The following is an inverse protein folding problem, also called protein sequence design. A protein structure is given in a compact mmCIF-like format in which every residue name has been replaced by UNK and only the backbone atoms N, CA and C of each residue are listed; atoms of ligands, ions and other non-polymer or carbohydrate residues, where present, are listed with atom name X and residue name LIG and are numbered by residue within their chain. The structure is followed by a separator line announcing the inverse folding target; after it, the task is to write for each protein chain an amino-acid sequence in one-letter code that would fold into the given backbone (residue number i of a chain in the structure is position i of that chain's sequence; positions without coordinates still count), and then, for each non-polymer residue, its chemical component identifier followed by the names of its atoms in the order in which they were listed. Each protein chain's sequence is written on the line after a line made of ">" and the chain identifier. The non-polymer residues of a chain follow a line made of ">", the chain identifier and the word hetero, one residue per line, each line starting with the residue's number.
data_IF_566498213624
#
_entry.id   IF_566498213624
#
_cell.length_a   1.000
_cell.length_b   1.000
_cell.length_c   1.000
_cell.angle_alpha   90.00
_cell.angle_beta   90.00
_cell.angle_gamma   90.00
#
_symmetry.space_group_name_H-M   'P 1'
#
loop_
_entity.id
_entity.type
_entity.pdbx_description
1 polymer ?
#
# COMPACT_ATOMS: atom_id res chain seq x y z
N UNK A 1 -7.62 -4.17 -6.55
CA UNK A 1 -6.82 -3.60 -6.94
C UNK A 1 -6.00 -3.68 -5.86
N UNK A 2 -5.02 -3.04 -5.76
CA UNK A 2 -3.22 -2.74 -4.72
C UNK A 2 -2.55 -1.60 -4.99
N UNK A 3 -2.86 -1.14 -3.89
CA UNK A 3 -2.11 -0.07 -3.49
C UNK A 3 -2.59 1.41 -4.57
N UNK A 4 -4.07 1.11 -4.57
CA UNK A 4 -4.31 2.53 -5.81
C UNK A 4 -3.99 3.59 -5.82
N UNK A 5 -3.02 4.39 -6.17
CA UNK A 5 -2.57 5.83 -6.32
C UNK A 5 -3.14 6.64 -6.53
N UNK A 6 -4.68 7.04 -5.89
CA UNK A 6 -5.84 7.73 -6.14
C UNK A 6 -5.33 9.24 -5.68
N UNK A 7 -4.41 9.29 -4.68
CA UNK A 7 -3.40 10.96 -4.91
C UNK A 7 -1.86 10.02 -4.14
N UNK A 8 -1.08 10.95 -4.16
CA UNK A 8 0.36 11.03 -3.78
C UNK A 8 -0.16 11.94 -2.66
N UNK A 9 1.41 11.68 -1.84
CA UNK A 9 1.74 12.58 -0.63
C UNK A 9 1.89 13.65 -0.94
N UNK A 10 1.51 14.49 0.11
CA UNK A 10 2.17 16.25 -0.37
C UNK A 10 3.75 16.08 -0.22
N UNK A 11 4.62 16.32 -0.04
CA UNK A 11 6.27 15.85 -0.11
C UNK A 11 6.03 15.33 -1.57
N UNK A 12 5.35 14.60 -2.17
CA UNK A 12 5.72 14.34 -3.75
C UNK A 12 5.57 15.68 -4.47
N UNK A 13 4.31 16.52 -4.26
CA UNK A 13 3.83 17.79 -4.42
C UNK A 13 4.68 18.80 -4.51
N UNK A 14 5.52 18.87 -2.94
CA UNK A 14 6.32 19.83 -2.68
C UNK A 14 7.66 19.32 -3.72
N UNK A 15 7.85 18.78 -4.65
CA UNK A 15 9.00 18.47 -5.55
C UNK A 15 8.89 18.83 -6.66
N UNK A 16 7.28 19.37 -7.02
CA UNK A 16 6.45 20.12 -8.11
C UNK A 16 7.60 21.60 -7.82
N UNK A 17 7.52 22.03 -6.60
CA UNK A 17 7.84 23.44 -6.56
C UNK A 17 9.44 23.40 -7.11
N UNK A 18 10.35 22.13 -6.17
CA UNK A 18 11.54 22.52 -6.88
C UNK A 18 11.44 22.55 -8.38
N UNK A 19 10.48 21.66 -9.54
CA UNK A 19 10.82 21.55 -10.67
C UNK A 19 10.91 22.92 -11.39
N UNK A 20 9.59 24.05 -10.83
CA UNK A 20 9.56 25.46 -11.42
C UNK A 20 11.00 26.32 -11.01
N UNK A 21 11.40 26.49 -10.19
CA UNK A 21 12.65 26.82 -9.84
C UNK A 21 13.77 26.23 -10.68
N UNK A 22 14.07 24.68 -10.65
CA UNK A 22 14.89 24.26 -11.70
C UNK A 22 15.16 24.91 -13.22
N UNK A 23 13.65 24.44 -13.53
CA UNK A 23 13.58 24.99 -15.24
C UNK A 23 13.97 26.80 -15.30
N UNK A 24 13.91 27.50 -14.45
CA UNK A 24 14.01 28.90 -14.62
C UNK A 24 15.43 28.72 -14.37
N UNK A 25 16.15 28.37 -13.60
CA UNK A 25 18.09 27.59 -13.82
C UNK A 25 18.46 27.68 -14.36
N UNK A 26 17.68 26.27 -15.59
CA UNK A 26 18.41 25.65 -16.11
C UNK A 26 19.46 24.53 -15.81
N UNK A 27 19.15 24.26 -15.06
CA UNK A 27 20.35 23.06 -14.38
C UNK A 27 19.43 21.90 -14.11
N UNK A 28 19.95 20.86 -14.95
CA UNK A 28 19.69 19.73 -15.41
C UNK A 28 19.15 18.61 -14.25
N UNK A 29 20.16 18.74 -12.95
CA UNK A 29 20.14 18.06 -12.07
C UNK A 29 18.48 18.25 -11.22
N UNK A 30 18.16 19.92 -11.69
CA UNK A 30 16.73 19.70 -10.70
C UNK A 30 15.77 19.41 -11.81
N UNK A 31 15.91 19.02 -12.68
CA UNK A 31 14.90 18.00 -13.39
C UNK A 31 14.73 16.38 -13.00
N UNK A 32 15.53 15.77 -11.91
CA UNK A 32 15.65 14.86 -11.33
C UNK A 32 15.36 15.02 -10.04
N UNK A 33 13.90 13.77 -9.38
CA UNK A 33 13.59 14.42 -8.04
C UNK A 33 15.03 13.72 -7.14
N UNK A 34 15.38 12.13 -7.67
CA UNK A 34 16.75 11.78 -6.77
C UNK A 34 17.38 10.92 -8.21
N UNK A 35 19.15 10.94 -8.48
CA UNK A 35 19.99 9.97 -8.66
C UNK A 35 20.36 8.96 -8.32
N UNK A 36 19.68 7.90 -8.30
CA UNK A 36 20.28 6.73 -7.57
C UNK A 36 21.01 5.52 -8.54
N UNK A 37 22.49 4.91 -8.09
CA UNK A 37 22.22 3.75 -8.53
C UNK A 37 21.39 2.76 -8.89
N UNK A 38 21.43 2.44 -10.32
CA UNK A 38 20.01 0.99 -10.81
C UNK A 38 20.93 0.15 -10.29
N UNK A 39 20.25 -0.63 -9.26
CA UNK A 39 20.37 -1.93 -8.66
C UNK A 39 19.21 -3.04 -9.01
N UNK A 40 18.30 -2.57 -8.72
CA UNK A 40 16.67 -2.90 -9.16
C UNK A 40 16.48 -3.57 -10.90
N UNK A 41 16.25 -4.36 -11.10
CA UNK A 41 16.26 -4.71 -12.34
C UNK A 41 14.84 -4.25 -13.24
N UNK A 42 13.95 -4.63 -12.07
CA UNK A 42 12.59 -3.98 -12.68
C UNK A 42 12.24 -2.91 -12.34
N UNK A 43 12.68 -1.87 -11.32
CA UNK A 43 12.31 -0.73 -10.65
C UNK A 43 13.38 0.16 -11.29
N UNK A 44 12.93 1.53 -11.80
CA UNK A 44 13.91 2.71 -11.53
C UNK A 44 14.33 3.13 -10.07
N UNK A 45 15.25 3.35 -9.41
CA UNK A 45 15.51 4.17 -8.20
C UNK A 45 15.60 5.38 -8.46
N UNK A 46 16.31 6.02 -9.75
CA UNK A 46 16.00 7.55 -9.62
C UNK A 46 15.02 7.86 -10.47
N UNK A 47 14.28 8.86 -10.43
CA UNK A 47 12.71 9.22 -10.40
C UNK A 47 12.96 10.33 -11.23
N UNK A 48 12.72 10.73 -12.21
CA UNK A 48 12.48 12.41 -13.38
C UNK A 48 10.96 12.78 -12.16
N UNK A 49 11.39 14.39 -12.45
CA UNK A 49 10.49 15.22 -12.03
C UNK A 49 9.02 15.28 -12.88
N UNK A 50 9.78 15.47 -13.81
CA UNK A 50 8.11 14.70 -15.18
C UNK A 50 7.17 13.46 -15.05
N UNK A 51 8.11 12.37 -14.72
CA UNK A 51 7.37 11.21 -14.07
C UNK A 51 6.57 11.80 -13.00
N UNK A 52 7.02 12.13 -11.80
CA UNK A 52 6.10 12.61 -10.72
C UNK A 52 4.96 13.09 -11.06
N UNK A 53 5.42 14.61 -11.94
CA UNK A 53 3.97 15.32 -12.51
C UNK A 53 2.92 14.67 -13.57
N UNK A 54 3.43 14.28 -13.88
CA UNK A 54 2.71 12.72 -14.63
C UNK A 54 1.76 12.21 -14.31
N UNK A 55 1.98 11.47 -12.84
CA UNK A 55 1.51 10.29 -12.44
C UNK A 55 0.42 11.59 -10.86
N UNK A 56 0.98 12.50 -11.05
CA UNK A 56 0.27 13.57 -9.99
C UNK A 56 -0.97 14.04 -11.03
N UNK A 57 -0.77 14.46 -12.18
CA UNK A 57 -1.62 15.31 -12.74
C UNK A 57 -2.70 13.93 -13.25
N UNK A 58 -2.77 12.54 -13.12
CA UNK A 58 -3.50 11.64 -13.71
C UNK A 58 -4.05 11.48 -12.14
N UNK A 59 -3.43 11.42 -11.20
CA UNK A 59 -4.08 11.52 -10.25
C UNK A 59 -5.27 12.45 -9.58
N UNK A 60 -4.94 13.82 -10.32
CA UNK A 60 -5.84 14.55 -10.05
C UNK A 60 -7.41 14.74 -10.97
N UNK A 61 -6.97 14.29 -12.18
CA UNK A 61 -7.67 13.94 -13.26
C UNK A 61 -9.13 12.77 -12.84
N UNK A 62 -8.48 11.79 -12.25
CA UNK A 62 -9.23 10.84 -11.75
C UNK A 62 -10.17 11.23 -10.65
N UNK A 63 -9.56 11.99 -10.14
CA UNK A 63 -10.25 12.27 -8.53
C UNK A 63 -11.33 13.45 -9.17
N UNK A 64 -11.39 14.32 -10.44
CA UNK A 64 -12.52 15.49 -10.75
C UNK A 64 -13.03 14.11 -11.96
N UNK A 65 -12.95 13.23 -12.58
CA UNK A 65 -13.77 12.41 -13.31
C UNK A 65 -14.82 11.51 -11.97
N UNK A 66 -14.11 10.79 -11.23
CA UNK A 66 -15.18 10.02 -9.80
C UNK A 66 -16.27 11.37 -9.17
N UNK A 67 -15.48 12.81 -8.80
CA UNK A 67 -16.33 13.92 -8.27
C UNK A 67 -17.49 14.06 -9.06
N UNK A 68 -17.07 13.92 -10.27
CA UNK A 68 -17.88 14.72 -11.58
C UNK A 68 -18.75 13.27 -11.72
N UNK A 69 -18.89 12.19 -12.13
CA UNK A 69 -19.65 11.26 -12.30
C UNK A 69 -20.15 10.61 -10.95
N UNK A 70 -20.19 10.74 -9.91
CA UNK A 70 -20.63 10.37 -8.79
C UNK A 70 -22.02 10.80 -8.66
N UNK A 71 -22.54 12.28 -8.96
CA UNK A 71 -23.49 12.35 -8.48
C UNK A 71 -24.48 12.02 -10.07
N UNK A 72 -23.69 11.80 -10.78
CA UNK A 72 -24.69 11.29 -12.19
C UNK A 72 -25.82 10.12 -12.55
N UNK A 73 -24.92 9.33 -10.86
CA UNK A 73 -24.88 8.00 -11.06
C UNK A 73 -23.91 6.73 -12.00
N UNK A 74 -23.39 7.71 -12.66
CA UNK A 74 -22.43 6.86 -13.51
C UNK A 74 -21.91 5.43 -12.78
N UNK A 75 -21.38 5.92 -12.07
CA UNK A 75 -20.44 4.99 -11.06
C UNK A 75 -20.82 3.98 -10.85
N UNK A 76 -22.54 3.34 -10.17
CA UNK A 76 -23.51 2.16 -10.61
C UNK A 76 -22.45 1.19 -12.05
N UNK A 77 -22.05 1.59 -12.77
CA UNK A 77 -21.25 0.93 -14.23
C UNK A 77 -19.66 0.11 -13.56
N UNK A 78 -19.19 0.75 -12.62
CA UNK A 78 -18.02 0.41 -12.27
C UNK A 78 -17.92 -1.42 -11.46
N UNK A 79 -17.24 -1.85 -11.53
CA UNK A 79 -17.48 -3.27 -11.19
C UNK A 79 -17.01 -3.08 -9.49
N UNK A 80 -17.01 -4.46 -9.10
CA UNK A 80 -17.10 -4.68 -7.45
C UNK A 80 -15.11 -4.29 -7.09
N UNK A 81 -14.82 -3.51 -6.12
CA UNK A 81 -13.42 -3.40 -5.78
C UNK A 81 -13.50 -4.16 -5.06
N UNK A 82 -12.26 -4.81 -5.03
CA UNK A 82 -11.73 -5.24 -3.22
C UNK A 82 -9.98 -4.62 -4.22
N UNK A 83 -9.72 -3.81 -2.76
CA UNK A 83 -8.82 -2.95 -2.75
C UNK A 83 -7.67 -3.61 -1.63
N UNK A 84 -6.43 -3.02 -1.70
CA UNK A 84 -5.88 -3.78 -0.96
C UNK A 84 -4.28 -2.29 -0.31
N UNK A 85 -4.21 -2.14 0.64
CA UNK A 85 -3.64 -0.62 1.04
C UNK A 85 -2.87 -1.53 2.46
N UNK A 86 -1.63 -0.71 2.75
CA UNK A 86 -0.55 -0.59 3.55
C UNK A 86 -1.30 0.83 4.42
N UNK A 87 -1.47 0.84 5.84
CA UNK A 87 -2.07 2.06 6.59
C UNK A 87 -0.48 2.78 7.00
N UNK A 88 0.80 2.00 6.36
CA UNK A 88 2.07 2.92 6.47
C UNK A 88 2.09 2.84 4.96
N UNK A 89 2.09 4.08 4.24
CA UNK A 89 2.95 4.16 2.60
C UNK A 89 2.86 5.53 2.33
N UNK A 90 4.86 5.41 2.19
CA UNK A 90 5.30 7.06 1.67
C UNK A 90 5.06 7.29 0.60
N UNK A 91 4.02 7.22 -0.21
CA UNK A 91 3.60 7.49 -1.85
C UNK A 91 2.11 7.71 -2.11
N UNK A 92 1.55 6.34 -1.30
CA UNK A 92 -0.05 6.19 -1.78
C UNK A 92 -0.64 7.03 -0.47
N UNK A 93 -1.33 7.66 -0.49
CA UNK A 93 -2.64 8.43 0.54
C UNK A 93 -3.41 7.38 1.18
N UNK A 94 -3.44 6.42 1.90
CA UNK A 94 -4.55 5.62 2.04
C UNK A 94 -5.55 6.70 2.66
N UNK A 95 -5.69 7.51 3.36
CA UNK A 95 -7.03 8.77 3.45
C UNK A 95 -7.71 8.78 2.10
N UNK A 96 -6.98 9.11 0.89
CA UNK A 96 -7.33 9.66 -0.29
C UNK A 96 -8.00 8.35 -0.76
N UNK A 97 -7.74 6.86 -0.82
CA UNK A 97 -8.37 5.91 -1.06
C UNK A 97 -9.72 5.93 -0.79
N UNK A 98 -9.43 5.98 0.46
CA UNK A 98 -10.94 6.06 1.53
C UNK A 98 -11.97 7.66 0.59
N UNK A 99 -11.52 8.48 1.41
CA UNK A 99 -12.43 10.08 0.78
C UNK A 99 -12.80 10.07 -0.78
N UNK A 100 -11.70 9.42 -1.47
CA UNK A 100 -11.94 10.16 -3.00
C UNK A 100 -11.44 9.22 -3.75
N UNK A 101 -12.21 8.02 -3.31
CA UNK A 101 -12.65 6.46 -4.27
C UNK A 101 -13.51 5.99 -3.74
N UNK A 102 -13.41 5.18 -2.23
CA UNK A 102 -14.37 4.19 -2.04
C UNK A 102 -15.51 4.62 -1.20
N UNK A 103 -15.37 6.25 -0.63
CA UNK A 103 -16.85 6.88 -0.52
C UNK A 103 -17.49 7.54 -1.38
N UNK A 104 -16.57 7.73 -2.74
CA UNK A 104 -17.32 8.35 -4.26
C UNK A 104 -18.59 7.39 -4.47
N UNK A 105 -18.32 5.97 -4.58
CA UNK A 105 -18.79 4.93 -4.79
C UNK A 105 -20.33 4.35 -4.50
N UNK A 106 -21.08 4.26 -5.34
CA UNK A 106 -22.06 3.56 -4.75
C UNK A 106 -22.01 2.22 -3.92
N UNK A 107 -22.58 1.92 -2.63
CA UNK A 107 -22.45 0.51 -1.98
C UNK A 107 -22.89 -0.97 -2.95
N UNK A 108 -22.33 -1.57 -3.42
CA UNK A 108 -22.09 -1.99 -3.94
C UNK A 108 -20.99 -3.42 -3.75
N UNK A 109 -20.93 -3.41 -2.10
CA UNK A 109 -19.94 -4.43 -1.87
C UNK A 109 -18.09 -4.27 -2.00
N UNK A 110 -18.12 -2.84 -2.04
CA UNK A 110 -16.94 -2.80 -2.30
C UNK A 110 -15.85 -3.00 -0.92
N UNK A 111 -14.81 -3.42 -1.13
CA UNK A 111 -13.80 -3.84 -0.01
C UNK A 111 -12.83 -3.15 0.03
N UNK A 112 -11.95 -2.44 1.38
CA UNK A 112 -10.89 -1.96 1.59
C UNK A 112 -10.55 -3.12 2.56
N UNK A 113 -9.15 -3.68 2.32
CA UNK A 113 -8.35 -4.47 3.04
C UNK A 113 -7.15 -3.61 3.68
N UNK A 114 -7.20 -3.47 4.57
CA UNK A 114 -6.32 -2.56 5.03
C UNK A 114 -5.08 -3.37 5.93
N UNK A 115 -3.85 -3.17 5.84
CA UNK A 115 -2.66 -3.98 6.51
C UNK A 115 -2.71 -2.97 7.64
N UNK A 116 -2.33 -3.20 8.68
CA UNK A 116 -1.64 -2.56 9.79
C UNK A 116 -0.12 -2.43 9.89
N UNK A 117 0.10 -1.88 11.19
CA UNK A 117 1.43 -1.73 11.85
C UNK A 117 1.26 -3.17 12.55
N UNK A 118 2.42 -4.15 13.25
CA UNK A 118 2.90 -5.13 13.70
C UNK A 118 2.90 -4.21 15.62
N UNK A 119 1.79 -4.28 15.82
CA UNK A 119 1.57 -3.35 17.27
C UNK A 119 2.35 -4.27 18.01
N UNK A 120 2.91 -5.30 18.57
CA UNK A 120 3.58 -6.28 19.60
C UNK A 120 4.97 -5.16 19.71
N UNK A 121 5.32 -4.39 18.48
CA UNK A 121 6.99 -3.95 18.21
C UNK A 121 6.66 -2.64 19.08
N UNK A 122 5.68 -2.17 19.65
CA UNK A 122 5.44 -0.48 20.00
C UNK A 122 6.29 0.53 19.23
N UNK A 123 6.48 0.11 18.03
CA UNK A 123 6.72 0.86 16.93
C UNK A 123 6.06 2.54 16.90
N UNK A 124 4.81 2.41 17.46
CA UNK A 124 4.01 3.52 17.10
C UNK A 124 4.38 5.06 17.54
N UNK A 125 5.29 4.96 19.06
CA UNK A 125 5.83 5.75 19.27
C UNK A 125 7.05 6.53 18.42
N UNK A 126 7.32 5.62 17.97
CA UNK A 126 8.51 6.52 16.67
C UNK A 126 7.92 6.48 15.24
N UNK A 127 6.79 6.36 15.25
CA UNK A 127 6.23 6.60 13.98
C UNK A 127 6.20 8.49 13.75
N UNK A 128 6.14 8.75 12.84
CA UNK A 128 5.84 10.09 12.41
C UNK A 128 4.57 10.51 12.34
N UNK A 129 3.66 9.47 12.41
CA UNK A 129 2.44 9.52 12.12
C UNK A 129 1.54 8.18 12.61
N UNK A 130 0.65 9.04 13.90
CA UNK A 130 -0.52 7.69 14.38
C UNK A 130 -1.19 6.91 13.46
N UNK A 131 -1.10 5.83 13.05
CA UNK A 131 -2.06 5.12 12.25
C UNK A 131 -3.62 4.85 12.61
N UNK A 132 -3.34 4.57 14.20
CA UNK A 132 -4.64 4.68 14.59
C UNK A 132 -5.55 5.96 14.11
N UNK A 133 -5.52 6.58 13.63
CA UNK A 133 -6.05 8.31 13.52
C UNK A 133 -6.87 7.40 12.45
N UNK A 134 -6.71 7.11 11.50
CA UNK A 134 -7.34 6.55 9.75
C UNK A 134 -8.15 5.05 10.14
N UNK A 135 -7.15 4.75 11.12
CA UNK A 135 -8.36 3.42 11.26
C UNK A 135 -9.44 3.40 12.10
N UNK A 136 -9.36 4.10 12.89
CA UNK A 136 -10.99 4.52 13.98
C UNK A 136 -11.67 5.70 13.89
N UNK A 137 -10.83 6.42 12.26
CA UNK A 137 -12.06 7.54 11.35
C UNK A 137 -12.67 6.46 10.78
N UNK A 138 -12.28 5.59 10.02
CA UNK A 138 -12.97 4.24 8.98
C UNK A 138 -13.75 3.10 9.74
N UNK A 139 -13.38 3.00 11.17
CA UNK A 139 -14.28 1.84 11.94
C UNK A 139 -15.07 2.67 12.62
N UNK A 140 -15.29 3.80 12.86
CA UNK A 140 -16.21 4.14 13.34
C UNK A 140 -17.39 4.88 12.33
N UNK A 141 -17.41 5.33 11.17
CA UNK A 141 -18.07 5.86 10.15
C UNK A 141 -18.95 4.73 9.72
N UNK A 142 -20.18 5.22 10.59
CA UNK A 142 -20.94 4.90 10.23
C UNK A 142 -21.97 4.98 9.38
N UNK A 143 -21.58 5.76 8.21
CA UNK A 143 -22.13 5.96 6.81
C UNK A 143 -20.95 5.52 5.61
N UNK A 144 -19.70 4.36 6.46
CA UNK A 144 -19.50 3.93 5.32
C UNK A 144 -19.67 3.09 4.06
N UNK A 145 -19.47 3.52 2.89
CA UNK A 145 -20.18 2.76 2.01
C UNK A 145 -19.69 1.21 1.11
N UNK A 146 -18.40 0.30 1.81
CA UNK A 146 -17.90 -0.20 1.79
C UNK A 146 -17.38 -1.07 2.87
N UNK A 147 -17.21 -2.43 2.48
CA UNK A 147 -16.61 -3.43 3.25
C UNK A 147 -14.93 -2.73 4.06
N UNK A 148 -15.10 -3.01 5.27
CA UNK A 148 -13.69 -2.62 5.88
C UNK A 148 -13.26 -3.65 6.43
N UNK A 149 -12.17 -4.51 6.31
CA UNK A 149 -10.93 -5.95 6.52
C UNK A 149 -9.85 -5.00 7.02
N UNK A 150 -9.55 -4.91 8.48
CA UNK A 150 -8.42 -4.53 8.79
C UNK A 150 -7.46 -5.72 9.08
N UNK A 151 -6.32 -6.40 8.51
CA UNK A 151 -5.30 -7.41 8.86
C UNK A 151 -4.45 -6.54 9.97
N UNK A 152 -4.70 -7.43 11.07
CA UNK A 152 -4.23 -6.69 12.52
C UNK A 152 -3.59 -8.02 13.30
N UNK A 153 -3.15 -7.64 14.22
CA UNK A 153 -2.57 -8.53 15.48
C UNK A 153 -3.81 -9.00 16.63
N UNK A 154 -3.70 -10.03 16.48
CA UNK A 154 -5.07 -11.03 17.10
C UNK A 154 -5.16 -9.67 18.83
N UNK A 155 -4.12 -9.81 18.98
CA UNK A 155 -3.44 -8.72 20.32
C UNK A 155 -2.34 -7.84 20.53
N UNK A 156 -1.88 -6.87 21.07
CA UNK A 156 -0.83 -6.18 21.37
C UNK A 156 0.10 -7.00 21.72
N UNK A 157 0.24 -8.23 22.61
CA UNK A 157 1.45 -9.72 22.96
C UNK A 157 1.30 -10.22 21.98
N UNK A 158 0.43 -10.83 21.19
CA UNK A 158 0.63 -11.84 20.28
C UNK A 158 1.63 -11.37 18.22
N UNK A 159 2.38 -12.37 17.92
CA UNK A 159 2.82 -12.28 16.84
C UNK A 159 1.20 -12.59 15.66
N UNK A 160 0.67 -13.30 16.23
CA UNK A 160 -0.13 -13.69 15.04
C UNK A 160 -1.56 -12.47 14.51
N UNK A 161 -1.58 -12.98 13.65
CA UNK A 161 -2.86 -11.70 12.72
C UNK A 161 -3.78 -12.08 12.28
N UNK A 162 -5.13 -11.81 12.79
CA UNK A 162 -5.98 -11.67 12.45
C UNK A 162 -7.17 -10.73 11.35
N UNK A 163 -7.74 -11.32 10.96
CA UNK A 163 -8.91 -9.71 9.84
C UNK A 163 -9.99 -9.69 10.63
N UNK A 164 -10.19 -8.36 11.01
CA UNK A 164 -11.34 -7.69 11.58
C UNK A 164 -11.82 -7.36 10.49
N UNK A 165 -13.09 -7.35 10.17
CA UNK A 165 -14.46 -7.38 8.81
C UNK A 165 -15.05 -6.63 9.64
N UNK A 166 -15.79 -5.36 8.81
CA UNK A 166 -16.79 -5.02 9.52
C UNK A 166 -17.74 -4.51 7.76
N UNK A 167 -18.74 -4.94 8.04
CA UNK A 167 -19.54 -4.89 6.80
C UNK A 167 -20.14 -3.34 7.04
N UNK A 168 -20.24 -2.80 5.43
CA UNK A 168 -21.19 -1.37 5.36
C UNK A 168 -22.23 -1.02 6.23
N UNK A 169 -21.73 0.04 6.74
CA UNK A 169 -22.58 0.75 7.55
C UNK A 169 -22.82 0.40 9.55
N UNK A 170 -21.90 -0.52 9.26
CA UNK A 170 -22.23 -1.14 10.69
C UNK A 170 -21.13 -1.16 11.97
N UNK A 171 -20.89 -0.38 12.85
CA UNK A 171 -20.01 0.56 13.56
C UNK A 171 -19.43 -0.99 14.48
N UNK A 172 -20.79 -1.85 14.45
CA UNK A 172 -21.11 -2.74 16.25
C UNK A 172 -20.78 -4.32 15.77
N UNK A 173 -21.03 -4.40 14.40
CA UNK A 173 -20.79 -5.81 13.94
C UNK A 173 -19.51 -6.11 13.08
N UNK A 174 -18.70 -6.43 14.16
CA UNK A 174 -17.12 -6.48 13.96
C UNK A 174 -16.94 -8.09 13.85
N UNK A 175 -16.72 -8.86 12.28
CA UNK A 175 -16.68 -10.00 12.52
C UNK A 175 -15.00 -10.65 12.50
N UNK A 176 -14.36 -11.35 13.16
CA UNK A 176 -13.14 -11.83 13.07
C UNK A 176 -12.31 -13.15 12.98
N UNK A 177 -11.45 -12.79 11.84
CA UNK A 177 -11.60 -14.38 11.29
C UNK A 177 -9.50 -14.51 11.48
N UNK A 178 -9.38 -15.83 11.88
CA UNK A 178 -7.98 -16.28 12.14
C UNK A 178 -7.61 -16.74 10.83
N UNK A 179 -6.02 -15.83 10.59
CA UNK A 179 -6.00 -15.89 8.85
C UNK A 179 -4.64 -17.52 8.75
N UNK A 180 -4.32 -17.96 10.22
CA UNK A 180 -3.19 -18.54 10.84
C UNK A 180 -1.95 -18.19 10.14
N UNK A 181 -1.74 -16.83 10.01
CA UNK A 181 -0.23 -16.03 9.47
C UNK A 181 0.06 -15.26 10.54
N UNK A 182 1.33 -14.57 10.60
CA UNK A 182 1.51 -13.90 12.03
C UNK A 182 2.79 -13.05 11.20
N UNK A 183 3.61 -12.38 11.40
CA UNK A 183 4.05 -11.23 11.71
C UNK A 183 5.19 -11.83 11.96
N UNK A 184 6.40 -11.58 10.73
CA UNK A 184 7.62 -11.94 11.05
C UNK A 184 8.82 -11.04 12.18
N UNK A 185 9.65 -11.67 12.85
CA UNK A 185 10.74 -10.82 13.86
C UNK A 185 11.25 -9.53 13.08
N UNK A 186 11.25 -8.71 13.60
CA UNK A 186 12.09 -7.60 13.06
C UNK A 186 11.10 -6.47 12.10
N UNK A 187 10.26 -6.98 11.41
CA UNK A 187 9.17 -6.57 10.69
C UNK A 187 7.84 -5.34 11.40
N UNK A 188 8.07 -3.89 10.73
CA UNK A 188 6.85 -3.60 11.65
C UNK A 188 5.91 -3.19 11.17
N UNK A 189 5.72 -3.33 9.64
CA UNK A 189 5.19 -2.18 8.22
C UNK A 189 5.23 -3.14 6.94
N UNK A 190 3.86 -2.95 6.09
CA UNK A 190 4.10 -3.25 5.24
C UNK A 190 3.82 -1.84 4.07
N UNK A 191 4.90 -2.00 3.37
CA UNK A 191 4.09 -0.70 2.37
C UNK A 191 3.61 -1.36 0.65
N UNK A 192 3.66 -0.19 0.06
CA UNK A 192 2.91 -0.52 -0.95
C UNK A 192 3.54 -1.64 -1.69
N UNK A 193 5.15 -1.46 -2.10
CA UNK A 193 5.91 -2.26 -3.05
C UNK A 193 5.95 -3.10 -2.50
N UNK A 194 5.75 -3.27 -1.14
CA UNK A 194 5.64 -5.08 -0.49
C UNK A 194 4.43 -6.00 -0.80
N UNK A 195 3.39 -5.28 -1.23
CA UNK A 195 1.74 -6.09 -1.45
C UNK A 195 1.80 -7.31 -2.74
N UNK A 196 2.48 -7.20 -3.27
CA UNK A 196 2.68 -8.02 -4.55
C UNK A 196 3.57 -9.09 -4.56
N UNK A 197 4.39 -9.24 -3.08
CA UNK A 197 5.49 -10.18 -3.69
C UNK A 197 5.66 -11.21 -2.71
N UNK A 198 5.61 -12.50 -2.66
CA UNK A 198 5.52 -13.00 -1.32
C UNK A 198 6.97 -13.61 -1.20
N UNK A 199 7.03 -14.10 0.27
CA UNK A 199 8.37 -14.08 1.03
C UNK A 199 9.30 -14.41 0.16
N UNK A 200 9.01 -16.25 -0.83
CA UNK A 200 9.49 -16.66 -1.39
C UNK A 200 9.83 -16.58 -2.93
N UNK A 201 9.82 -14.86 -3.29
CA UNK A 201 9.96 -14.35 -4.56
C UNK A 201 11.62 -14.28 -4.77
N UNK A 202 12.23 -14.84 -5.94
CA UNK A 202 13.46 -14.74 -6.07
C UNK A 202 14.81 -13.87 -5.91
N UNK A 203 14.03 -12.56 -6.49
CA UNK A 203 14.75 -11.17 -5.92
C UNK A 203 13.99 -10.32 -4.62
N UNK A 204 12.91 -10.11 -4.56
CA UNK A 204 12.36 -9.34 -3.82
C UNK A 204 11.92 -10.15 -2.15
N UNK A 205 11.85 -11.34 -2.02
CA UNK A 205 11.91 -12.31 -1.33
C UNK A 205 12.80 -12.00 -0.05
N UNK A 206 12.62 -13.19 0.97
CA UNK A 206 13.84 -13.64 1.71
C UNK A 206 14.07 -14.79 2.08
N UNK A 207 13.48 -15.90 1.22
CA UNK A 207 13.49 -17.29 1.02
C UNK A 207 14.90 -17.92 0.62
N UNK A 208 15.10 -18.95 0.90
CA UNK A 208 16.91 -19.04 0.89
C UNK A 208 16.50 -20.50 -0.38
N UNK A 209 17.45 -19.66 -1.00
CA UNK A 209 17.54 -20.64 -2.33
C UNK A 209 18.57 -21.01 -2.57
N UNK A 210 19.19 -22.46 -2.47
CA UNK A 210 20.61 -22.77 -2.48
C UNK A 210 20.93 -22.19 -3.86
N UNK A 211 20.40 -22.32 -4.76
CA UNK A 211 21.37 -22.09 -6.25
C UNK A 211 21.03 -20.60 -6.61
N UNK A 212 20.44 -19.57 -5.71
CA UNK A 212 20.24 -18.15 -6.44
C UNK A 212 21.55 -17.54 -6.69
N UNK A 213 22.58 -17.68 -7.93
CA UNK A 213 23.30 -16.37 -7.97
C UNK A 213 23.39 -15.60 -7.82
N UNK A 214 22.08 -14.54 -7.58
CA UNK A 214 21.84 -13.47 -7.72
C UNK A 214 21.38 -13.02 -6.23
N UNK A 215 21.81 -11.28 -6.18
CA UNK A 215 21.50 -10.55 -5.12
C UNK A 215 20.08 -10.35 -4.63
N UNK A 216 19.87 -10.80 -3.65
CA UNK A 216 18.11 -10.66 -3.21
C UNK A 216 18.04 -9.56 -2.27
N UNK A 217 17.30 -8.52 -3.00
CA UNK A 217 17.02 -7.11 -2.50
C UNK A 217 16.15 -7.22 -1.19
N UNK A 218 15.48 -8.35 -1.11
CA UNK A 218 14.41 -8.53 0.24
C UNK A 218 15.35 -8.91 1.47
N UNK A 219 16.08 -9.40 1.56
CA UNK A 219 16.84 -9.34 2.41
C UNK A 219 18.53 -8.82 2.59
N UNK A 220 18.52 -7.72 1.67
CA UNK A 220 19.83 -6.85 1.98
C UNK A 220 19.75 -6.27 3.87
N UNK A 221 20.91 -6.69 4.39
CA UNK A 221 21.15 -6.33 5.58
C UNK A 221 22.49 -6.30 6.26
N UNK A 222 23.24 -5.29 5.34
CA UNK A 222 24.92 -5.13 5.77
C UNK A 222 25.48 -4.33 6.34
N UNK A 223 26.11 -4.86 7.89
CA UNK A 223 26.89 -3.84 8.37
C UNK A 223 28.25 -3.45 8.15
N UNK A 224 28.62 -2.44 8.16
CA UNK A 224 30.03 -1.89 7.72
C UNK A 224 29.78 -0.57 8.08
N UNK A 225 30.84 -0.05 7.46
CA UNK A 225 30.96 1.57 8.00
C UNK A 225 30.25 2.57 6.87
N UNK A 226 30.29 3.49 8.04
CA UNK A 226 29.04 4.76 6.54
C UNK A 226 29.69 5.15 5.44
N UNK A 227 28.91 5.13 4.37
CA UNK A 227 28.90 5.46 3.04
C UNK A 227 29.95 4.67 2.48
N UNK A 228 30.04 3.45 2.65
CA UNK A 228 31.15 2.59 1.95
C UNK A 228 30.42 1.57 0.99
N UNK A 229 28.64 1.41 0.89
CA UNK A 229 27.67 0.78 0.12
C UNK A 229 27.52 1.74 -0.85
N UNK A 230 27.11 1.52 -2.21
CA UNK A 230 26.19 1.76 -2.69
C UNK A 230 25.19 1.81 -3.02
N UNK A 231 24.47 1.06 -2.47
CA UNK A 231 22.97 1.15 -2.03
C UNK A 231 23.13 1.41 -0.57
N UNK A 232 21.62 2.37 -0.37
CA UNK A 232 21.75 3.09 0.60
C UNK A 232 20.97 2.16 1.94
N UNK A 233 21.51 2.73 3.57
CA UNK A 233 20.97 1.60 4.44
C UNK A 233 19.26 1.69 3.90
N UNK A 234 18.71 2.87 4.15
CA UNK A 234 17.10 3.06 3.74
C UNK A 234 16.17 2.23 2.65
N UNK A 235 17.40 1.61 1.96
CA UNK A 235 16.74 0.84 0.53
C UNK A 235 17.11 -0.57 0.98
N UNK A 236 18.12 -0.89 1.79
CA UNK A 236 18.40 -2.66 2.29
C UNK A 236 17.44 -2.48 2.87
N UNK A 237 17.01 -1.89 3.97
CA UNK A 237 15.91 -2.08 5.02
C UNK A 237 14.26 -2.13 4.83
N UNK A 238 14.24 -1.07 3.75
CA UNK A 238 12.77 -1.10 3.03
C UNK A 238 12.39 -2.53 2.89
N UNK A 239 11.37 -3.28 3.36
CA UNK A 239 10.46 -4.09 2.84
C UNK A 239 10.11 -4.47 1.86
N UNK A 240 9.76 -5.28 0.92
CA UNK A 240 9.85 -5.43 -0.69
C UNK A 240 8.96 -6.77 -0.62
N UNK A 241 8.75 -7.51 0.13
CA UNK A 241 8.05 -8.98 0.24
C UNK A 241 6.82 -9.16 1.22
N UNK A 242 5.56 -9.44 1.35
CA UNK A 242 4.07 -9.67 2.13
C UNK A 242 3.90 -11.01 3.01
N UNK A 243 4.52 -10.81 4.12
CA UNK A 243 4.06 -12.12 4.80
C UNK A 243 2.67 -12.42 4.78
N UNK A 244 2.12 -11.83 4.71
CA UNK A 244 0.32 -12.10 4.30
C UNK A 244 -0.38 -12.15 2.87
N UNK A 245 0.94 -12.57 1.76
CA UNK A 245 0.99 -12.61 0.75
C UNK A 245 0.04 -14.08 -0.07
N UNK A 246 -0.40 -15.06 0.68
CA UNK A 246 -1.26 -16.04 0.63
C UNK A 246 -2.65 -15.60 1.26
N UNK A 247 -3.12 -14.80 1.85
CA UNK A 247 -4.27 -14.10 2.23
C UNK A 247 -4.65 -13.98 1.67
N UNK A 248 -3.87 -12.58 0.93
CA UNK A 248 -4.13 -11.24 -0.70
C UNK A 248 -4.28 -12.62 -1.59
N UNK A 249 -3.73 -13.10 -1.96
CA UNK A 249 -3.69 -14.03 -3.49
C UNK A 249 -5.17 -14.81 -3.25
N UNK A 250 -5.29 -15.49 -1.71
CA UNK A 250 -6.58 -15.82 -1.79
C UNK A 250 -7.58 -15.48 -2.03
N UNK A 251 -8.04 -13.76 -1.42
CA UNK A 251 -8.80 -12.59 -1.55
C UNK A 251 -8.96 -12.35 -2.92
N UNK A 252 -7.65 -12.17 -3.47
CA UNK A 252 -7.77 -11.80 -5.08
C UNK A 252 -8.54 -13.07 -6.19
N UNK A 253 -8.39 -14.18 -5.81
CA UNK A 253 -8.94 -15.36 -6.17
C UNK A 253 -9.98 -15.60 -5.87
N UNK A 254 -10.73 -15.75 -4.64
CA UNK A 254 -11.95 -15.54 -4.73
C UNK A 254 -12.49 -14.47 -5.30
N UNK A 255 -12.29 -13.43 -5.29
CA UNK A 255 -12.98 -11.77 -5.94
C UNK A 255 -12.91 -11.93 -7.26
N UNK A 256 -12.26 -12.80 -7.96
CA UNK A 256 -11.79 -13.08 -9.35
C UNK A 256 -12.85 -13.83 -9.56
N UNK A 257 -13.22 -15.62 -9.12
CA UNK A 257 -14.14 -16.69 -9.62
C UNK A 257 -14.98 -16.95 -8.64
N UNK A 258 -15.70 -15.65 -8.09
CA UNK A 258 -16.76 -15.83 -7.00
C UNK A 258 -17.56 -16.01 -8.09
N UNK A 259 -17.97 -15.40 -9.49
CA UNK A 259 -19.17 -15.23 -10.01
C UNK A 259 -19.14 -16.61 -10.99
N UNK A 260 -18.15 -17.71 -10.84
CA UNK A 260 -18.30 -18.74 -12.08
C UNK A 260 -19.35 -20.29 -11.42
N UNK A 261 -19.30 -20.28 -10.07
CA UNK A 261 -19.74 -21.12 -9.49
C UNK A 261 -21.44 -21.04 -9.38
N UNK A 262 -21.90 -19.89 -9.33
CA UNK A 262 -23.29 -19.06 -8.76
C UNK A 262 -24.26 -19.57 -10.47
N UNK A 263 -23.90 -20.24 -11.58
CA UNK A 263 -23.86 -20.15 -12.88
C UNK A 263 -24.45 -21.67 -13.07
N UNK A 264 -23.98 -22.81 -11.97
CA UNK A 264 -24.53 -24.56 -12.45
C UNK A 264 -25.34 -24.36 -11.38
N UNK A 265 -26.40 -24.53 -11.15
CA UNK A 265 -27.15 -25.37 -10.31
C UNK A 265 -28.61 -25.13 -11.31
#
# INVERSE_FOLDING_TARGET
>A
MISPQIAVTKVAALAIWQERLGNILGLEKLQWNAILPEYDPFKYNSFTINAGNQSYRLTVENQLQISTLAPTGKLDQLPQMLTFQSVLDSTVSSPAVVHKLLEQVPDRGHELVLFDINRRTHIEYMLKLDPNTLISEISSNANSRFIFSLVTNENENSPRVVVRTQKTGQTDDLSQTDINLSWPSGVFSLGHLALSFTEQDPLYGIGQYKDNPRVQLGHLAFRGERGMLRIPASAMLRIRWNPFYPYLEQRVLSHIFTDDFAGNN
#
